data_IF_798494761030
#
_entry.id   IF_798494761030
#
_cell.length_a   1.000
_cell.length_b   1.000
_cell.length_c   1.000
_cell.angle_alpha   90.00
_cell.angle_beta   90.00
_cell.angle_gamma   90.00
#
_symmetry.space_group_name_H-M   'P 1'
#
loop_
_entity.id
_entity.type
_entity.pdbx_description
1 polymer ?
#
# COMPACT_ATOMS: atom_id res chain seq x y z
N UNK A 1 -1.98 11.94 -24.47
CA UNK A 1 -0.98 12.14 -23.67
C UNK A 1 -0.96 11.85 -22.29
N UNK A 2 0.05 10.97 -21.58
CA UNK A 2 -0.13 10.94 -20.42
C UNK A 2 -0.11 11.47 -19.19
N UNK A 3 -1.41 11.32 -18.04
CA UNK A 3 -1.66 12.22 -17.38
C UNK A 3 -0.41 12.25 -16.22
N UNK A 4 0.69 13.58 -16.20
CA UNK A 4 1.32 13.55 -15.01
C UNK A 4 1.49 13.05 -13.43
N UNK A 5 1.55 12.02 -12.98
CA UNK A 5 1.53 11.35 -11.58
C UNK A 5 2.12 12.68 -10.36
N UNK A 6 1.14 12.84 -9.49
CA UNK A 6 1.26 13.83 -8.91
C UNK A 6 1.48 13.30 -7.06
N UNK A 7 2.69 13.44 -6.60
CA UNK A 7 3.46 12.83 -5.17
C UNK A 7 3.31 14.01 -4.22
N UNK A 8 2.30 13.50 -3.14
CA UNK A 8 2.81 14.71 -2.10
C UNK A 8 4.09 14.74 -1.27
N UNK A 9 4.89 15.45 -0.94
CA UNK A 9 5.74 15.14 -0.31
C UNK A 9 5.71 15.89 1.55
N UNK A 10 5.82 14.79 2.67
CA UNK A 10 5.20 15.37 3.62
C UNK A 10 6.34 15.15 4.40
N UNK A 11 7.00 16.49 5.13
CA UNK A 11 9.09 16.39 5.90
C UNK A 11 8.22 17.81 6.81
N UNK A 12 8.42 17.65 8.11
CA UNK A 12 9.10 19.12 8.74
C UNK A 12 10.76 19.80 8.49
N UNK A 13 11.29 18.75 8.12
CA UNK A 13 12.40 19.15 7.57
C UNK A 13 12.64 19.85 6.05
N UNK A 14 13.42 20.65 5.63
CA UNK A 14 13.08 21.36 4.47
C UNK A 14 14.20 20.74 3.54
N UNK A 15 15.38 20.76 4.20
CA UNK A 15 15.91 19.93 3.15
C UNK A 15 15.79 18.32 2.62
N UNK A 16 15.08 18.14 3.49
CA UNK A 16 14.45 16.40 2.98
C UNK A 16 13.48 16.45 1.93
N UNK A 17 12.26 17.70 2.20
CA UNK A 17 11.25 17.75 1.08
C UNK A 17 12.31 18.30 -0.16
N UNK A 18 13.38 19.14 -0.11
CA UNK A 18 13.75 19.76 -1.36
C UNK A 18 14.18 18.42 -1.92
N UNK A 19 15.33 17.51 -1.33
CA UNK A 19 16.02 16.60 -2.02
C UNK A 19 15.04 15.73 -2.50
N UNK A 20 13.67 15.13 -1.72
CA UNK A 20 12.73 14.31 -2.38
C UNK A 20 11.50 15.07 -3.35
N UNK A 21 11.84 16.39 -3.50
CA UNK A 21 11.22 17.00 -4.92
C UNK A 21 12.20 16.57 -6.11
N UNK A 22 13.45 17.39 -5.59
CA UNK A 22 14.44 17.58 -7.02
C UNK A 22 14.43 15.86 -7.24
N UNK A 23 14.67 14.87 -6.89
CA UNK A 23 14.73 13.70 -7.37
C UNK A 23 13.40 13.10 -7.82
N UNK A 24 12.25 13.46 -7.47
CA UNK A 24 10.93 12.72 -8.01
C UNK A 24 10.39 13.75 -9.49
N UNK A 25 10.72 14.79 -9.47
CA UNK A 25 10.49 15.73 -10.30
C UNK A 25 11.48 15.18 -11.59
N UNK A 26 12.84 14.89 -11.22
CA UNK A 26 13.62 14.21 -11.87
C UNK A 26 13.29 13.24 -12.95
N UNK A 27 12.42 12.74 -11.73
CA UNK A 27 11.66 10.98 -12.20
C UNK A 27 10.69 11.48 -13.44
N UNK A 28 10.10 12.38 -13.53
CA UNK A 28 8.70 12.82 -14.08
C UNK A 28 7.69 12.92 -13.49
N UNK A 29 8.01 13.26 -12.36
CA UNK A 29 6.37 13.08 -10.61
C UNK A 29 6.30 15.00 -11.12
N UNK A 30 5.07 15.07 -10.71
CA UNK A 30 4.71 16.43 -10.53
C UNK A 30 4.55 16.49 -8.88
N UNK A 31 5.40 17.43 -7.91
CA UNK A 31 5.56 16.97 -6.63
C UNK A 31 4.50 18.61 -5.72
N UNK A 32 3.97 18.16 -4.61
CA UNK A 32 3.15 18.80 -3.99
C UNK A 32 3.69 18.49 -2.58
N UNK A 33 4.22 19.61 -1.96
CA UNK A 33 4.86 19.66 -0.26
C UNK A 33 3.88 20.08 0.61
N UNK A 34 4.07 19.52 1.94
CA UNK A 34 3.63 19.82 3.17
C UNK A 34 4.65 19.91 4.48
N UNK A 35 4.60 20.48 5.20
CA UNK A 35 5.67 21.00 6.36
C UNK A 35 5.06 20.13 7.38
N UNK A 36 3.67 20.32 7.67
CA UNK A 36 2.94 19.98 9.05
C UNK A 36 1.74 18.57 8.26
N UNK A 37 1.31 17.99 9.44
CA UNK A 37 0.16 16.91 9.67
C UNK A 37 -0.85 17.67 8.75
N UNK A 38 -1.52 18.81 9.15
CA UNK A 38 -3.32 19.65 9.06
C UNK A 38 -2.50 20.29 7.08
N UNK A 39 -1.48 20.84 6.90
CA UNK A 39 -1.06 20.80 5.63
C UNK A 39 -1.41 19.88 4.68
N UNK A 40 -0.64 18.93 5.06
CA UNK A 40 -1.06 17.46 4.43
C UNK A 40 -1.89 16.70 3.89
N UNK A 41 -3.12 17.02 5.33
CA UNK A 41 -4.32 16.67 5.06
C UNK A 41 -5.15 17.32 3.93
N UNK A 42 -4.85 18.65 4.73
CA UNK A 42 -5.45 20.08 3.62
C UNK A 42 -5.44 19.72 1.95
N UNK A 43 -3.84 19.67 2.03
CA UNK A 43 -3.45 19.47 -0.02
C UNK A 43 -3.91 18.27 -0.38
N UNK A 44 -4.15 17.04 0.59
CA UNK A 44 -4.67 15.72 -0.08
C UNK A 44 -5.94 15.79 -0.27
N UNK A 45 -6.68 16.80 0.41
CA UNK A 45 -8.15 17.05 0.05
C UNK A 45 -8.33 17.40 -1.20
N UNK A 46 -7.75 18.92 -1.60
CA UNK A 46 -7.56 19.69 -2.13
C UNK A 46 -7.23 19.53 -3.53
N UNK A 47 -6.32 18.42 -3.61
CA UNK A 47 -4.93 18.47 -4.89
C UNK A 47 -5.47 17.03 -5.38
N UNK A 48 -6.01 16.27 -4.91
CA UNK A 48 -5.75 14.37 -4.41
C UNK A 48 -4.59 13.73 -5.16
N UNK A 49 -3.70 13.67 -4.74
CA UNK A 49 -2.21 13.37 -5.41
C UNK A 49 -2.49 11.97 -5.32
N UNK A 50 -1.49 11.78 -6.41
CA UNK A 50 -1.38 9.85 -6.57
C UNK A 50 -1.39 9.16 -5.38
N UNK A 51 -0.35 9.79 -4.95
CA UNK A 51 0.40 9.10 -3.80
C UNK A 51 1.08 9.98 -2.82
N UNK A 52 1.45 9.79 -1.94
CA UNK A 52 1.67 10.63 -0.74
C UNK A 52 3.17 9.98 0.10
N UNK A 53 4.24 10.53 -0.07
CA UNK A 53 5.22 10.13 0.74
C UNK A 53 5.38 11.17 2.30
N UNK A 54 5.72 10.48 3.51
CA UNK A 54 4.86 10.92 4.59
C UNK A 54 5.42 10.49 5.70
N UNK A 55 6.47 11.37 6.38
CA UNK A 55 7.05 11.56 7.36
C UNK A 55 6.09 11.13 8.82
N UNK A 56 6.50 10.15 9.74
CA UNK A 56 5.84 9.60 10.77
C UNK A 56 5.82 11.05 11.93
N UNK A 57 7.60 11.18 12.26
CA UNK A 57 8.14 12.13 13.07
C UNK A 57 7.66 13.67 13.12
N UNK A 58 6.32 14.27 12.73
CA UNK A 58 5.11 15.55 11.85
C UNK A 58 5.47 16.23 13.91
N UNK A 59 5.51 17.48 13.84
CA UNK A 59 4.75 18.76 14.91
C UNK A 59 3.72 18.41 14.44
N UNK A 60 2.72 18.45 15.79
CA UNK A 60 1.35 18.86 16.55
C UNK A 60 0.65 17.45 15.67
N UNK A 61 0.15 17.15 14.57
CA UNK A 61 -0.18 16.10 13.85
C UNK A 61 0.49 14.97 13.52
N UNK A 62 0.71 13.76 14.12
CA UNK A 62 1.66 13.07 13.40
C UNK A 62 1.55 12.46 12.43
N UNK A 63 2.22 11.59 11.87
CA UNK A 63 2.11 10.56 10.49
C UNK A 63 1.12 9.60 10.63
N UNK A 64 0.74 8.99 11.75
CA UNK A 64 0.11 8.02 11.77
C UNK A 64 -1.40 8.47 11.87
N UNK A 65 -1.59 9.73 12.63
CA UNK A 65 -2.90 10.74 12.63
C UNK A 65 -3.20 10.76 11.08
N UNK A 66 -2.47 11.30 10.20
CA UNK A 66 -2.62 11.46 9.14
C UNK A 66 -3.13 10.61 7.93
N UNK A 67 -2.23 9.48 8.40
CA UNK A 67 -2.64 8.35 7.51
C UNK A 67 -4.04 7.82 8.12
N UNK A 68 -4.70 8.05 9.61
CA UNK A 68 -5.87 7.49 9.96
C UNK A 68 -6.93 8.43 8.79
N UNK A 69 -6.59 9.81 9.33
CA UNK A 69 -7.52 10.54 8.33
C UNK A 69 -7.80 10.63 7.04
N UNK A 70 -6.57 9.94 6.50
CA UNK A 70 -6.36 10.05 4.95
C UNK A 70 -7.24 8.28 4.18
N UNK A 71 -7.24 7.46 5.46
CA UNK A 71 -7.74 6.20 4.90
C UNK A 71 -8.98 5.87 5.25
N UNK A 72 -9.38 7.13 6.26
CA UNK A 72 -10.80 7.27 6.38
C UNK A 72 -11.81 7.86 4.96
N UNK A 73 -11.15 8.55 4.12
CA UNK A 73 -11.59 8.64 3.32
C UNK A 73 -10.89 8.64 1.73
N UNK A 74 -10.22 7.46 1.71
CA UNK A 74 -9.47 7.24 0.45
C UNK A 74 -8.43 6.34 1.06
N UNK A 75 -8.01 5.20 -0.40
CA UNK A 75 -7.43 4.60 -0.70
C UNK A 75 -5.94 4.80 -1.24
N UNK A 76 -5.51 6.40 -1.28
CA UNK A 76 -4.60 6.60 -1.80
C UNK A 76 -3.17 6.15 -1.58
N UNK A 77 -1.96 5.97 -2.42
CA UNK A 77 -1.29 5.24 -1.68
C UNK A 77 -0.38 5.62 -1.12
N UNK A 78 0.67 5.41 0.12
CA UNK A 78 1.14 5.98 1.14
C UNK A 78 2.02 5.32 1.39
N UNK A 79 3.55 6.11 1.38
CA UNK A 79 4.93 5.57 1.45
C UNK A 79 5.39 6.09 2.84
N UNK A 80 5.85 5.68 4.02
CA UNK A 80 6.07 6.14 5.33
C UNK A 80 7.37 6.41 5.33
N UNK A 81 8.15 7.97 5.86
CA UNK A 81 9.36 7.70 5.96
C UNK A 81 9.76 7.36 7.80
N UNK A 82 10.88 6.88 8.23
CA UNK A 82 10.42 6.40 9.27
C UNK A 82 11.69 6.57 10.29
N UNK A 83 12.25 6.64 11.44
CA UNK A 83 13.51 6.92 11.51
C UNK A 83 13.92 5.37 12.25
N UNK A 84 15.19 5.03 12.54
CA UNK A 84 15.90 3.64 11.90
C UNK A 84 15.59 2.77 12.85
N UNK A 85 15.25 3.45 14.21
CA UNK A 85 15.20 2.54 15.78
C UNK A 85 13.34 1.88 15.72
N UNK A 86 12.36 3.12 15.27
CA UNK A 86 11.37 2.57 15.47
C UNK A 86 10.81 1.45 14.45
N UNK A 87 10.84 0.07 14.88
CA UNK A 87 10.14 -1.00 14.82
C UNK A 87 8.64 -1.02 14.84
N UNK A 88 8.08 -0.30 16.39
CA UNK A 88 6.94 -0.02 16.29
C UNK A 88 6.07 0.59 15.67
N UNK A 89 6.70 1.78 15.05
CA UNK A 89 6.12 3.04 14.66
C UNK A 89 5.88 2.37 13.07
N UNK A 90 6.72 1.32 12.39
CA UNK A 90 6.80 0.82 11.31
C UNK A 90 5.58 -0.17 10.90
N UNK A 91 5.21 -1.32 12.02
CA UNK A 91 4.72 -2.18 12.68
C UNK A 91 2.75 -1.24 12.52
N UNK A 92 2.57 -0.20 13.48
CA UNK A 92 1.82 0.75 13.41
C UNK A 92 1.34 1.54 11.91
N UNK A 93 2.05 2.22 11.54
CA UNK A 93 1.58 2.54 10.13
C UNK A 93 1.57 1.36 9.30
N UNK A 94 1.75 0.48 9.00
CA UNK A 94 1.20 -1.09 8.10
C UNK A 94 -0.32 -1.16 8.76
N UNK A 95 0.05 -1.25 9.89
CA UNK A 95 -1.94 -1.38 10.30
C UNK A 95 -2.60 -0.28 10.06
N UNK A 96 -2.21 0.70 10.52
CA UNK A 96 -2.82 2.12 9.57
C UNK A 96 -3.33 1.95 8.05
N UNK A 97 -2.27 1.26 7.35
CA UNK A 97 -2.96 0.64 6.28
C UNK A 97 -1.87 1.44 4.67
N UNK A 98 -0.43 1.44 5.57
CA UNK A 98 0.63 2.69 4.31
C UNK A 98 0.80 0.93 3.38
N UNK A 99 1.39 1.19 2.26
CA UNK A 99 1.87 0.90 1.44
C UNK A 99 2.94 -0.06 1.17
N UNK A 100 3.78 0.55 1.78
CA UNK A 100 5.30 1.08 2.33
C UNK A 100 6.00 1.94 3.50
N UNK A 101 7.32 1.65 3.58
CA UNK A 101 7.81 2.24 3.88
C UNK A 101 9.50 2.71 3.88
N UNK A 102 10.33 3.54 3.85
CA UNK A 102 11.84 3.94 4.05
C UNK A 102 11.78 4.51 5.16
N UNK A 103 13.72 4.26 5.63
CA UNK A 103 14.06 3.89 6.83
C UNK A 103 15.42 5.26 6.36
N UNK A 104 15.15 6.59 7.23
CA UNK A 104 16.37 7.62 7.53
C UNK A 104 16.68 6.91 8.16
N UNK A 105 18.26 7.66 7.56
CA UNK A 105 18.72 8.12 6.16
C UNK A 105 18.30 6.70 5.01
N UNK A 106 17.58 7.56 4.14
CA UNK A 106 17.88 6.82 3.05
C UNK A 106 18.22 7.42 1.35
N UNK A 107 18.38 6.62 0.78
CA UNK A 107 19.21 6.95 -0.78
C UNK A 107 17.94 7.54 -1.70
N UNK A 108 17.96 8.90 -2.06
CA UNK A 108 17.23 9.45 -3.06
C UNK A 108 16.49 8.67 -4.03
N UNK A 109 17.06 7.67 -4.77
CA UNK A 109 17.30 6.42 -5.30
C UNK A 109 16.35 5.90 -4.67
N UNK A 110 16.41 4.95 -4.10
CA UNK A 110 15.47 4.35 -3.31
C UNK A 110 14.30 5.19 -3.03
N UNK A 111 13.89 6.26 -2.94
CA UNK A 111 12.33 6.77 -2.60
C UNK A 111 11.86 6.94 -4.00
N UNK A 112 12.24 7.17 -4.96
CA UNK A 112 11.89 7.30 -6.31
C UNK A 112 11.51 5.68 -7.12
N UNK A 113 12.09 4.55 -6.79
CA UNK A 113 11.69 3.04 -6.73
C UNK A 113 11.10 2.56 -6.09
N UNK A 114 10.79 2.89 -5.24
CA UNK A 114 9.54 2.97 -4.04
C UNK A 114 8.30 3.67 -4.47
N UNK A 115 8.26 4.83 -4.88
CA UNK A 115 6.72 5.68 -5.42
C UNK A 115 6.78 4.70 -6.77
N UNK A 116 7.81 4.50 -7.19
CA UNK A 116 7.65 3.75 -8.66
C UNK A 116 6.57 2.54 -8.73
N UNK A 117 7.36 1.65 -7.62
CA UNK A 117 6.62 0.18 -7.38
C UNK A 117 4.95 0.33 -6.81
N UNK A 118 5.14 1.30 -5.72
CA UNK A 118 3.89 1.33 -5.22
C UNK A 118 2.56 2.39 -6.30
N UNK A 119 3.32 3.18 -7.02
CA UNK A 119 2.34 3.45 -8.11
C UNK A 119 1.75 2.37 -9.36
N UNK A 120 3.21 1.72 -9.47
CA UNK A 120 3.07 0.58 -10.87
C UNK A 120 1.74 -0.33 -10.53
N UNK A 121 1.56 -0.56 -8.82
CA UNK A 121 0.65 -1.35 -8.07
C UNK A 121 -0.76 -0.87 -8.14
N UNK A 122 -1.05 0.33 -7.76
CA UNK A 122 -2.15 1.23 -8.18
C UNK A 122 -2.52 1.72 -9.44
N UNK A 123 -2.17 1.49 -10.40
CA UNK A 123 -2.04 1.64 -12.16
C UNK A 123 -2.84 0.02 -12.41
N UNK A 124 -2.62 -0.59 -11.97
CA UNK A 124 -3.66 -2.15 -11.89
C UNK A 124 -3.00 -2.58 -13.41
N UNK A 125 -2.15 -2.74 -13.92
CA UNK A 125 -1.64 -3.76 -14.69
C UNK A 125 -2.17 -2.98 -16.16
N UNK A 126 -2.24 -1.57 -16.04
CA UNK A 126 -2.01 -0.91 -17.61
C UNK A 126 -1.88 -1.87 -18.73
N UNK A 127 -0.83 -2.91 -18.36
CA UNK A 127 -0.56 -4.03 -19.08
C UNK A 127 -1.42 -5.48 -19.39
N UNK A 128 -2.63 -5.15 -18.50
CA UNK A 128 -2.95 -6.58 -17.97
C UNK A 128 -4.29 -6.15 -19.37
N UNK A 129 -4.24 -7.24 -20.50
CA UNK A 129 -5.48 -7.43 -21.43
C UNK A 129 -7.06 -7.19 -21.03
N UNK A 130 -7.46 -6.20 -21.64
CA UNK A 130 -8.83 -6.13 -20.75
C UNK A 130 -9.96 -6.69 -20.30
N UNK A 131 -9.61 -7.73 -20.23
CA UNK A 131 -10.27 -9.26 -19.55
C UNK A 131 -9.75 -9.43 -18.20
N UNK A 132 -8.72 -9.57 -17.87
CA UNK A 132 -8.26 -10.07 -16.56
C UNK A 132 -8.89 -9.82 -15.27
N UNK A 133 -9.89 -10.48 -15.04
CA UNK A 133 -10.96 -11.21 -14.36
C UNK A 133 -11.13 -11.91 -13.27
N UNK A 134 -10.84 -12.38 -11.99
CA UNK A 134 -10.58 -13.17 -11.44
C UNK A 134 -11.76 -13.41 -10.64
N UNK A 135 -12.40 -14.83 -10.43
CA UNK A 135 -13.77 -14.49 -9.62
C UNK A 135 -13.17 -16.15 -9.37
N UNK A 136 -13.19 -15.87 -7.95
CA UNK A 136 -13.53 -17.84 -7.10
C UNK A 136 -14.48 -17.40 -5.35
N UNK A 137 -15.68 -18.71 -5.78
CA UNK A 137 -16.79 -18.32 -5.41
C UNK A 137 -17.31 -17.00 -5.33
N UNK A 138 -17.55 -16.12 -4.46
CA UNK A 138 -18.42 -14.99 -4.37
C UNK A 138 -17.00 -13.52 -4.73
N UNK A 139 -15.46 -14.17 -4.66
CA UNK A 139 -14.52 -13.28 -5.05
C UNK A 139 -14.89 -12.78 -6.74
N UNK A 140 -14.64 -11.13 -6.54
CA UNK A 140 -14.50 -10.72 -8.15
C UNK A 140 -14.19 -9.55 -7.76
N UNK A 141 -12.90 -9.79 -8.79
CA UNK A 141 -11.47 -8.81 -8.99
C UNK A 141 -11.63 -8.89 -10.55
N UNK A 142 -11.70 -7.63 -10.78
CA UNK A 142 -11.32 -6.64 -11.73
C UNK A 142 -10.02 -5.72 -11.73
N UNK A 143 -8.61 -6.98 -12.34
CA UNK A 143 -7.27 -6.44 -12.36
C UNK A 143 -7.33 -5.32 -13.19
N UNK A 144 -7.63 -4.63 -14.43
CA UNK A 144 -7.11 -3.51 -14.94
C UNK A 144 -7.87 -2.48 -13.87
N UNK A 145 -8.89 -2.28 -13.12
CA UNK A 145 -9.78 -1.14 -12.64
C UNK A 145 -9.55 -1.35 -10.99
N UNK A 146 -8.61 -2.32 -10.68
CA UNK A 146 -8.01 -2.43 -9.25
C UNK A 146 -9.39 -2.35 -8.08
N UNK A 147 -10.78 -3.41 -8.98
CA UNK A 147 -12.33 -3.15 -8.36
C UNK A 147 -11.99 -4.66 -7.56
N UNK A 148 -12.89 -4.68 -6.57
CA UNK A 148 -13.06 -6.09 -5.58
C UNK A 148 -13.78 -5.69 -5.36
N UNK A 149 -14.83 -7.13 -5.58
CA UNK A 149 -16.78 -7.33 -4.93
C UNK A 149 -16.39 -8.58 -3.93
N UNK A 150 -16.79 -8.75 -3.15
CA UNK A 150 -16.88 -9.96 -1.89
C UNK A 150 -18.36 -9.89 -1.91
N UNK A 151 -18.88 -11.12 -2.51
CA UNK A 151 -20.72 -11.73 -2.51
C UNK A 151 -21.51 -10.40 -2.82
N UNK A 152 -21.32 -9.31 -4.03
CA UNK A 152 -21.68 -9.08 -4.63
C UNK A 152 -21.43 -6.89 -3.85
N UNK A 153 -20.60 -6.95 -3.11
CA UNK A 153 -20.49 -5.66 -2.19
C UNK A 153 -19.09 -5.23 -2.26
N UNK A 154 -19.11 -4.21 -2.96
CA UNK A 154 -17.54 -3.62 -3.24
C UNK A 154 -16.78 -3.63 -1.74
N UNK A 155 -15.52 -3.71 -1.62
CA UNK A 155 -14.68 -3.71 -0.83
C UNK A 155 -13.30 -2.63 -1.30
N UNK A 156 -12.83 -1.67 -0.58
CA UNK A 156 -12.30 -0.57 -0.74
C UNK A 156 -10.61 -1.37 -0.16
N UNK A 157 -9.90 -1.18 -1.01
CA UNK A 157 -8.58 -1.91 -0.75
C UNK A 157 -7.38 -1.41 -1.10
N UNK A 158 -6.28 -0.92 -0.17
CA UNK A 158 -4.86 -0.34 -0.69
C UNK A 158 -4.28 -1.27 -2.26
N UNK A 159 -3.32 -0.59 -2.87
CA UNK A 159 -2.86 -0.98 -4.06
C UNK A 159 -2.36 -2.64 -3.15
N UNK A 160 -1.39 -2.60 -2.21
CA UNK A 160 -1.00 -3.26 -1.75
C UNK A 160 -1.66 -4.49 -1.37
N UNK A 161 -3.03 -4.40 -0.54
CA UNK A 161 -3.98 -5.16 -0.32
C UNK A 161 -4.45 -5.83 -1.32
N UNK A 162 -4.47 -5.03 -2.40
CA UNK A 162 -5.36 -5.61 -3.79
C UNK A 162 -4.08 -6.66 -4.78
N UNK A 163 -2.84 -6.22 -4.34
CA UNK A 163 -1.68 -7.01 -4.99
C UNK A 163 -1.54 -8.39 -4.36
N UNK A 164 -1.51 -8.67 -3.10
CA UNK A 164 -1.98 -9.44 -1.82
C UNK A 164 -3.03 -10.36 -2.52
N UNK A 165 -4.11 -9.96 -2.63
CA UNK A 165 -4.89 -10.89 -2.57
C UNK A 165 -5.26 -11.06 -4.20
N UNK A 166 -4.86 -10.62 -5.42
CA UNK A 166 -4.92 -11.41 -6.26
C UNK A 166 -3.94 -12.04 -6.68
N UNK A 167 -2.89 -12.19 -6.50
CA UNK A 167 -1.14 -13.09 -6.32
C UNK A 167 -1.72 -14.54 -5.40
N UNK A 168 -2.82 -14.50 -5.06
CA UNK A 168 -3.39 -15.48 -4.11
C UNK A 168 -4.62 -16.16 -4.47
N UNK A 169 -5.37 -15.27 -5.02
CA UNK A 169 -7.19 -15.32 -5.38
C UNK A 169 -6.51 -16.30 -7.47
N UNK A 170 -5.69 -16.12 -7.82
CA UNK A 170 -4.83 -16.33 -9.62
C UNK A 170 -4.68 -17.88 -8.90
N UNK A 171 -4.58 -18.44 -8.07
CA UNK A 171 -3.91 -19.60 -7.33
C UNK A 171 -4.42 -20.08 -6.58
N UNK A 172 -6.10 -20.65 -6.24
CA UNK A 172 -6.91 -20.76 -5.15
C UNK A 172 -6.11 -21.88 -4.62
N UNK A 173 -6.10 -22.45 -3.17
CA UNK A 173 -5.53 -23.47 -2.68
C UNK A 173 -4.53 -23.11 -2.40
N UNK A 174 -3.48 -22.91 -3.51
CA UNK A 174 -2.16 -22.63 -3.27
C UNK A 174 -1.37 -21.78 -2.00
N UNK A 175 -0.23 -22.36 -1.63
CA UNK A 175 0.19 -21.48 -0.07
C UNK A 175 1.30 -21.15 -0.76
N UNK A 176 1.12 -19.62 -0.38
CA UNK A 176 2.70 -18.58 -0.65
C UNK A 176 3.50 -18.25 0.94
N UNK A 177 4.37 -18.48 0.74
CA UNK A 177 5.58 -18.04 1.97
C UNK A 177 5.00 -16.09 1.93
N UNK A 178 5.84 -16.14 3.36
CA UNK A 178 5.19 -14.00 3.20
C UNK A 178 6.25 -14.02 2.34
N UNK A 179 7.58 -14.52 2.35
CA UNK A 179 8.41 -14.20 1.10
C UNK A 179 8.00 -14.16 -0.33
N UNK A 180 7.52 -14.76 -0.72
CA UNK A 180 6.73 -14.96 -2.02
C UNK A 180 5.66 -14.56 -2.14
N UNK A 181 4.86 -13.62 -0.95
CA UNK A 181 3.95 -12.62 -1.27
C UNK A 181 4.41 -11.14 -1.21
N UNK A 182 5.97 -11.12 0.02
CA UNK A 182 6.48 -9.66 -0.19
C UNK A 182 7.15 -9.55 -1.68
N UNK A 183 7.97 -10.35 -2.07
CA UNK A 183 8.11 -10.51 -3.42
C UNK A 183 7.45 -9.85 -4.89
N UNK A 184 5.97 -10.40 -4.35
CA UNK A 184 4.84 -10.17 -5.52
C UNK A 184 4.36 -8.90 -5.00
N UNK A 185 4.44 -8.09 -3.82
CA UNK A 185 4.55 -6.59 -3.47
C UNK A 185 5.46 -5.79 -3.97
N UNK A 186 6.73 -6.01 -3.69
CA UNK A 186 7.62 -5.11 -3.76
C UNK A 186 8.86 -5.62 -4.70
N UNK A 187 9.05 -6.80 -5.75
CA UNK A 187 9.31 -6.66 -6.86
C UNK A 187 10.88 -7.16 -6.36
N UNK A 188 11.45 -7.26 -5.11
CA UNK A 188 12.85 -7.11 -5.01
C UNK A 188 13.07 -7.72 -3.81
N UNK A 189 13.91 -8.96 -3.28
CA UNK A 189 13.19 -9.08 -1.51
C UNK A 189 14.23 -8.81 -0.24
N UNK A 190 13.17 -8.28 0.33
CA UNK A 190 13.63 -7.42 1.65
C UNK A 190 13.67 -8.24 2.70
N UNK A 191 14.63 -9.24 3.59
CA UNK A 191 14.16 -10.18 4.25
C UNK A 191 13.94 -9.50 5.86
N UNK A 192 14.25 -8.22 5.79
CA UNK A 192 13.66 -7.25 6.91
C UNK A 192 12.37 -7.20 7.25
N UNK A 193 11.08 -7.75 6.08
CA UNK A 193 9.58 -7.11 6.26
C UNK A 193 8.95 -7.70 6.03
N UNK A 194 9.40 -9.33 6.23
CA UNK A 194 7.83 -10.48 6.33
C UNK A 194 6.37 -10.20 7.57
N UNK A 195 7.54 -9.49 8.47
CA UNK A 195 5.97 -9.01 9.52
C UNK A 195 5.17 -8.07 9.10
N UNK A 196 5.45 -7.42 7.89
CA UNK A 196 4.61 -6.31 6.85
C UNK A 196 3.69 -6.86 6.36
N UNK A 197 3.81 -8.26 6.02
CA UNK A 197 2.53 -9.16 5.27
C UNK A 197 1.95 -9.86 5.95
N UNK A 198 1.77 -9.57 7.46
CA UNK A 198 0.83 -10.26 8.49
C UNK A 198 0.19 -9.04 8.83
N UNK A 199 0.45 -7.80 8.84
CA UNK A 199 -0.18 -6.45 8.78
C UNK A 199 -1.30 -6.07 7.58
N UNK A 200 -1.00 -6.84 6.34
CA UNK A 200 -1.50 -6.18 5.36
C UNK A 200 -2.85 -7.64 5.03
N UNK A 201 -2.06 -8.91 5.35
CA UNK A 201 -3.24 -10.06 5.56
C UNK A 201 -4.53 -9.47 6.79
N UNK A 202 -3.90 -8.62 8.05
CA UNK A 202 -4.85 -8.40 9.30
C UNK A 202 -5.84 -7.70 8.38
N UNK A 203 -5.74 -6.37 7.82
CA UNK A 203 -6.19 -5.43 7.28
C UNK A 203 -7.19 -5.49 6.23
N UNK A 204 -6.26 -6.30 5.43
CA UNK A 204 -7.24 -7.10 4.05
C UNK A 204 -8.41 -8.21 4.86
N UNK A 205 -8.28 -9.02 5.88
CA UNK A 205 -9.38 -9.96 6.20
C UNK A 205 -10.41 -8.99 6.70
N UNK A 206 -10.14 -7.47 7.68
CA UNK A 206 -11.19 -7.07 8.15
C UNK A 206 -12.11 -5.67 7.03
N UNK A 207 -11.48 -6.12 5.99
CA UNK A 207 -12.40 -5.53 4.80
C UNK A 207 -13.46 -6.93 4.04
N UNK A 208 -12.62 -8.12 4.02
CA UNK A 208 -12.88 -8.69 3.17
C UNK A 208 -14.01 -10.00 3.92
N UNK A 209 -13.71 -10.43 5.17
CA UNK A 209 -14.19 -11.63 6.20
C UNK A 209 -15.55 -10.82 6.56
N UNK A 210 -16.68 -11.36 7.09
CA UNK A 210 -17.80 -11.58 7.45
C UNK A 210 -17.37 -11.35 9.20
N UNK A 211 -16.09 -12.32 9.26
CA UNK A 211 -15.68 -12.59 10.85
C UNK A 211 -14.02 -12.49 10.98
N UNK A 212 -12.88 -11.60 10.71
CA UNK A 212 -11.33 -11.13 11.14
C UNK A 212 -11.50 -12.22 11.71
N UNK A 213 -11.41 -13.24 12.44
CA UNK A 213 -11.15 -13.72 13.50
C UNK A 213 -11.12 -15.38 12.84
N UNK A 214 -12.24 -15.44 12.24
CA UNK A 214 -12.57 -16.98 11.54
C UNK A 214 -12.32 -16.84 10.06
N UNK A 215 -11.59 -16.02 9.52
CA UNK A 215 -11.63 -16.53 7.94
C UNK A 215 -11.69 -17.48 7.16
N UNK A 216 -12.70 -16.94 6.47
CA UNK A 216 -13.39 -17.60 5.26
C UNK A 216 -12.27 -17.67 3.62
N UNK A 217 -11.98 -16.78 3.37
CA UNK A 217 -11.05 -16.18 2.08
C UNK A 217 -9.88 -16.58 2.33
N UNK A 218 -9.03 -15.85 3.04
CA UNK A 218 -7.48 -15.63 3.15
C UNK A 218 -7.21 -16.58 4.47
N UNK A 219 -6.89 -17.56 4.12
CA UNK A 219 -6.64 -18.68 5.17
C UNK A 219 -4.96 -18.73 5.95
N UNK A 220 -4.73 -18.95 7.24
CA UNK A 220 -3.27 -19.42 7.39
C UNK A 220 -3.23 -20.15 7.48
N UNK A 221 -1.65 -20.62 6.84
CA UNK A 221 -1.18 -21.84 7.05
C UNK A 221 0.02 -21.71 8.04
N UNK A 222 -0.17 -22.47 9.19
CA UNK A 222 0.47 -22.21 10.35
C UNK A 222 2.13 -22.75 10.11
N UNK A 223 2.86 -21.73 9.98
CA UNK A 223 4.82 -22.10 9.87
C UNK A 223 4.92 -22.23 8.52
N UNK A 224 4.11 -21.77 7.63
CA UNK A 224 4.09 -21.83 6.72
C UNK A 224 3.91 -20.20 5.70
N UNK A 225 2.36 -20.31 5.80
CA UNK A 225 2.12 -18.71 5.49
C UNK A 225 0.78 -18.36 5.25
N UNK A 226 0.53 -18.11 3.41
CA UNK A 226 -1.35 -17.70 3.26
C UNK A 226 -1.20 -18.08 1.79
N UNK A 227 -2.93 -18.66 2.36
CA UNK A 227 -3.45 -19.31 0.40
C UNK A 227 -4.67 -18.23 1.31
N UNK A 228 -5.50 -18.36 -0.33
CA UNK A 228 -6.62 -18.14 -1.17
C UNK A 228 -7.48 -19.82 -0.81
N UNK A 229 -8.77 -19.42 -0.24
CA UNK A 229 -9.43 -20.68 -0.27
C UNK A 229 -10.08 -21.39 -1.80
N UNK A 230 -9.51 -22.42 -2.07
CA UNK A 230 -10.26 -22.92 -2.92
C UNK A 230 -11.01 -23.47 -3.53
N UNK A 231 -11.74 -23.87 -1.89
CA UNK A 231 -13.53 -24.29 -2.24
C UNK A 231 -13.98 -23.50 -0.93
N UNK A 232 -15.26 -23.02 -1.38
CA UNK A 232 -16.25 -22.22 -0.30
C UNK A 232 -16.47 -23.59 1.11
N UNK A 233 -16.39 -23.59 2.22
CA UNK A 233 -16.67 -24.67 3.11
C UNK A 233 -18.32 -24.46 2.83
#
# INVERSE_FOLDING_TARGET
MACVKTVLVVDDEPRIVQLARDYLENAGFGVLTAGDGASAVHAFRTRRPDLIVLDLGLPELDGLDVTRAIRAESPTPIVMLTARDDELDKLLGLELGADDYITKPFSPRELVARVRAVLRRSEGAAAATSNDRIAVGDLQLDVPRMRVEVAGAPADLTPTEFTLLATMARQPGRIFTRSQLLDAVHGVAFESYERAIDTHIKNLRRKLEPDPRRPSHVLTVYGVGYRYADERP
#
